data_IF_402960161931
#
_entry.id   IF_402960161931
#
_cell.length_a   1.000
_cell.length_b   1.000
_cell.length_c   1.000
_cell.angle_alpha   90.00
_cell.angle_beta   90.00
_cell.angle_gamma   90.00
#
_symmetry.space_group_name_H-M   'P 1'
#
loop_
_entity.id
_entity.type
_entity.pdbx_description
1 polymer ?
#
# COMPACT_ATOMS: atom_id res chain seq x y z
N UNK A 1 -5.72 -5.34 -10.21
CA UNK A 1 -4.46 -5.57 -9.60
C UNK A 1 -4.15 -4.25 -8.52
N UNK A 2 -3.21 -4.24 -7.71
CA UNK A 2 -2.66 -2.48 -7.64
C UNK A 2 -1.99 -2.17 -8.64
N UNK A 3 -1.95 -1.14 -8.94
CA UNK A 3 -1.30 -0.56 -10.11
C UNK A 3 -1.71 -0.99 -11.32
N UNK A 4 -2.83 -1.72 -11.62
CA UNK A 4 -2.89 -2.72 -13.07
C UNK A 4 -2.92 -1.67 -14.12
N UNK A 5 -3.39 -0.24 -14.35
CA UNK A 5 -3.88 0.59 -15.20
C UNK A 5 -2.33 1.46 -15.09
N UNK A 6 -1.85 2.67 -13.89
CA UNK A 6 -0.70 2.84 -13.77
C UNK A 6 0.64 2.48 -14.20
N UNK A 7 0.98 1.03 -13.60
CA UNK A 7 2.03 0.55 -13.45
C UNK A 7 2.83 0.68 -12.02
N UNK A 8 2.04 1.41 -11.37
CA UNK A 8 2.33 1.40 -9.48
C UNK A 8 2.31 0.22 -8.86
N UNK A 9 2.52 -0.78 -9.12
CA UNK A 9 2.39 -1.82 -8.60
C UNK A 9 3.03 -1.56 -7.22
N UNK A 10 2.80 -3.11 -6.27
CA UNK A 10 2.97 -3.11 -5.27
C UNK A 10 3.81 -4.50 -5.45
N UNK A 11 5.10 -4.98 -4.96
CA UNK A 11 5.75 -6.44 -4.61
C UNK A 11 5.69 -6.59 -3.28
N UNK A 12 5.01 -7.92 -2.97
CA UNK A 12 4.92 -7.83 -1.48
C UNK A 12 6.22 -8.73 -1.08
N UNK A 13 6.76 -8.45 0.39
CA UNK A 13 7.99 -8.74 0.84
C UNK A 13 7.55 -9.75 1.57
N UNK A 14 6.68 -9.38 2.14
CA UNK A 14 6.03 -9.99 3.75
C UNK A 14 4.65 -9.84 3.92
N UNK A 15 4.16 -10.51 4.72
CA UNK A 15 2.81 -11.07 5.30
C UNK A 15 2.74 -10.73 6.13
N UNK A 16 2.09 -10.15 6.95
CA UNK A 16 2.12 -10.63 9.04
C UNK A 16 0.63 -10.68 8.95
N UNK A 17 0.21 -11.12 9.42
CA UNK A 17 -1.25 -11.26 10.24
C UNK A 17 -1.31 -10.88 11.63
N UNK A 18 -2.72 -10.61 11.94
CA UNK A 18 -2.66 -10.35 13.71
C UNK A 18 -3.17 -10.98 14.48
N UNK A 19 -3.31 -10.64 15.72
CA UNK A 19 -3.36 -11.84 16.85
C UNK A 19 -4.73 -13.08 16.93
N UNK A 20 -6.00 -12.35 16.34
CA UNK A 20 -6.85 -13.17 16.05
C UNK A 20 -7.13 -13.34 14.54
N UNK A 21 -6.46 -13.26 13.43
CA UNK A 21 -6.43 -13.38 12.54
C UNK A 21 -7.30 -12.64 11.66
N UNK A 22 -8.41 -11.10 11.93
CA UNK A 22 -8.98 -10.73 11.16
C UNK A 22 -8.70 -9.91 10.37
N UNK A 23 -7.28 -9.03 10.26
CA UNK A 23 -6.52 -7.95 9.53
C UNK A 23 -5.27 -8.72 9.17
N UNK A 24 -4.22 -8.00 8.12
CA UNK A 24 -3.28 -8.61 7.50
C UNK A 24 -2.44 -7.50 7.28
N UNK A 25 -1.12 -7.35 7.01
CA UNK A 25 -0.04 -6.04 6.65
C UNK A 25 0.57 -7.08 5.89
N UNK A 26 0.30 -6.32 4.62
CA UNK A 26 1.10 -6.48 3.40
C UNK A 26 2.44 -5.84 3.78
N UNK A 27 3.90 -6.21 3.90
CA UNK A 27 4.98 -5.10 3.59
C UNK A 27 5.20 -5.36 2.32
N UNK A 28 5.25 -3.81 1.69
CA UNK A 28 5.63 -4.19 -0.07
C UNK A 28 6.55 -3.34 -0.38
N UNK A 29 7.41 -3.88 -1.32
CA UNK A 29 8.35 -2.81 -2.56
C UNK A 29 7.13 -2.11 -3.36
N UNK A 30 6.87 -0.37 -3.66
CA UNK A 30 6.24 -0.23 -4.34
C UNK A 30 7.34 0.46 -5.92
N UNK A 31 6.82 0.02 -7.00
CA UNK A 31 7.45 0.55 -8.35
C UNK A 31 6.71 1.81 -8.06
N UNK A 32 6.38 2.80 -7.18
CA UNK A 32 5.92 3.76 -7.37
C UNK A 32 4.99 4.38 -6.41
N UNK A 33 4.24 6.21 -6.67
CA UNK A 33 3.60 6.29 -5.84
C UNK A 33 1.96 5.43 -5.42
N UNK A 34 1.82 5.18 -4.17
CA UNK A 34 0.36 4.72 -4.13
C UNK A 34 -0.69 4.98 -4.24
N UNK A 35 -0.64 6.52 -4.10
CA UNK A 35 -1.91 7.73 -4.19
C UNK A 35 -1.76 7.49 -6.02
N UNK A 36 -3.41 8.05 -6.23
CA UNK A 36 -3.59 7.96 -7.53
C UNK A 36 -3.66 10.14 -7.47
N UNK A 37 -3.15 10.51 -6.87
CA UNK A 37 -2.92 11.70 -7.00
C UNK A 37 -1.33 12.32 -7.20
N UNK A 38 -0.20 11.19 -7.35
CA UNK A 38 0.75 10.80 -7.50
C UNK A 38 2.04 11.49 -6.17
N UNK A 39 1.02 11.46 -5.08
CA UNK A 39 1.21 11.59 -3.36
C UNK A 39 1.92 10.20 -3.26
N UNK A 40 2.93 10.18 -2.12
CA UNK A 40 3.46 8.75 -2.17
C UNK A 40 2.89 7.53 -1.01
N UNK A 41 1.70 8.14 -0.46
CA UNK A 41 0.96 7.12 0.39
C UNK A 41 -0.38 8.13 0.15
N UNK A 42 -1.25 7.42 0.68
CA UNK A 42 -3.03 8.47 0.75
C UNK A 42 -3.48 8.57 1.98
N UNK A 43 -2.45 8.39 2.87
CA UNK A 43 -2.59 9.27 4.37
C UNK A 43 -1.37 10.60 4.42
N UNK A 44 -1.93 11.80 3.41
CA UNK A 44 -0.84 12.16 3.20
C UNK A 44 -1.30 13.56 3.66
N UNK A 45 -2.46 13.83 4.12
CA UNK A 45 -3.20 15.09 4.97
C UNK A 45 -3.25 14.48 6.49
N UNK A 46 -3.38 15.87 7.39
CA UNK A 46 -3.01 15.70 9.12
C UNK A 46 -4.35 16.61 9.14
N UNK A 47 -5.22 15.58 10.32
CA UNK A 47 -6.12 16.28 11.01
C UNK A 47 -5.76 17.75 11.49
N UNK A 48 -6.81 18.58 11.89
CA UNK A 48 -6.66 19.53 12.14
C UNK A 48 -6.99 19.98 14.02
#
# INVERSE_FOLDING_TARGET
>A
MKGEESGNTQKIKEILVDCDSDAIIYLVEPSGPACHTGEKVCFHNELK
#
